data_IF_346328147775
#
_entry.id   IF_346328147775
#
_cell.length_a   1.000
_cell.length_b   1.000
_cell.length_c   1.000
_cell.angle_alpha   90.00
_cell.angle_beta   90.00
_cell.angle_gamma   90.00
#
_symmetry.space_group_name_H-M   'P 1'
#
loop_
_entity.id
_entity.type
_entity.pdbx_description
1 polymer ?
#
# COMPACT_ATOMS: atom_id res chain seq x y z
N UNK A 1 -27.88 16.17 25.47
CA UNK A 1 -26.80 15.83 25.97
C UNK A 1 -25.72 15.14 24.60
N UNK A 2 -24.51 15.60 24.74
CA UNK A 2 -23.49 15.22 23.28
C UNK A 2 -23.48 14.16 24.06
N UNK A 3 -23.34 12.86 23.26
CA UNK A 3 -22.46 11.47 23.70
C UNK A 3 -20.68 11.99 23.64
N UNK A 4 -20.09 12.26 24.53
CA UNK A 4 -18.67 12.31 24.83
C UNK A 4 -18.13 10.96 23.92
N UNK A 5 -17.65 11.26 22.86
CA UNK A 5 -16.96 10.64 21.77
C UNK A 5 -15.54 10.19 21.99
N UNK A 6 -15.33 10.38 23.47
CA UNK A 6 -14.04 10.42 24.06
C UNK A 6 -14.48 9.16 25.24
N UNK A 7 -15.34 9.06 25.69
CA UNK A 7 -15.57 7.86 26.87
C UNK A 7 -14.51 6.65 26.68
N UNK A 8 -14.94 5.87 25.69
CA UNK A 8 -13.77 4.87 25.19
C UNK A 8 -12.58 4.97 25.14
N UNK A 9 -11.86 5.73 24.97
CA UNK A 9 -10.80 5.85 24.30
C UNK A 9 -9.54 5.93 25.96
N UNK A 10 -8.39 4.77 25.61
CA UNK A 10 -7.32 4.88 26.32
C UNK A 10 -6.88 5.96 26.83
N UNK A 11 -6.10 6.76 27.58
CA UNK A 11 -5.47 7.91 27.34
C UNK A 11 -3.71 6.66 27.58
N UNK A 12 -3.40 7.72 26.27
CA UNK A 12 -2.07 6.82 26.03
C UNK A 12 -1.01 7.36 27.26
N UNK A 13 0.13 6.26 27.69
CA UNK A 13 0.82 6.05 28.70
C UNK A 13 2.42 6.58 27.64
N UNK A 14 3.85 7.08 28.38
CA UNK A 14 4.90 6.21 27.75
C UNK A 14 5.00 5.60 26.73
N UNK A 15 4.33 4.12 27.31
CA UNK A 15 4.34 2.60 27.20
C UNK A 15 3.61 2.73 25.46
N UNK A 16 3.41 2.51 25.68
CA UNK A 16 1.76 2.80 24.55
C UNK A 16 2.72 4.10 23.19
N UNK A 17 3.12 4.74 23.85
CA UNK A 17 3.79 5.83 22.45
C UNK A 17 5.08 5.57 22.17
N UNK A 18 5.70 4.34 22.60
CA UNK A 18 6.73 3.81 22.33
C UNK A 18 6.64 2.75 21.83
N UNK A 19 5.38 2.25 21.88
CA UNK A 19 5.25 0.61 21.30
C UNK A 19 4.54 1.00 19.86
N UNK A 20 4.58 2.20 19.66
CA UNK A 20 3.71 2.45 18.31
C UNK A 20 5.10 2.95 17.38
N UNK A 21 6.41 3.22 17.82
CA UNK A 21 7.89 4.05 17.23
C UNK A 21 8.26 2.20 16.93
N UNK A 22 8.17 1.27 17.67
CA UNK A 22 8.91 -0.09 17.72
C UNK A 22 7.91 -0.70 16.94
N UNK A 23 6.81 -0.65 16.14
CA UNK A 23 5.73 -1.28 15.56
C UNK A 23 6.42 -1.58 13.91
N UNK A 24 6.94 -3.15 14.16
CA UNK A 24 7.57 -3.18 12.72
C UNK A 24 6.62 -3.48 11.72
N UNK A 25 5.34 -4.05 11.55
CA UNK A 25 4.61 -4.01 10.76
C UNK A 25 4.24 -2.83 10.37
N UNK A 26 3.82 -1.70 10.91
CA UNK A 26 3.78 -0.58 10.80
C UNK A 26 4.41 0.22 10.53
N UNK A 27 5.63 -0.33 10.78
CA UNK A 27 6.94 0.76 10.03
C UNK A 27 7.07 -0.14 8.56
N UNK A 28 7.11 -1.66 8.05
CA UNK A 28 6.97 -2.21 6.93
C UNK A 28 5.81 -1.85 5.89
N UNK A 29 4.52 -1.49 6.63
CA UNK A 29 3.17 -1.26 5.80
C UNK A 29 3.46 -0.06 5.28
N UNK A 30 3.90 0.92 6.05
CA UNK A 30 4.32 2.57 5.65
C UNK A 30 5.11 3.14 4.84
N UNK A 31 6.51 1.97 4.92
CA UNK A 31 7.35 2.26 3.77
C UNK A 31 7.14 1.36 2.45
N UNK A 32 6.20 0.43 2.57
CA UNK A 32 5.46 -0.12 1.64
C UNK A 32 5.01 0.55 0.35
N UNK A 33 3.62 1.42 1.39
CA UNK A 33 2.85 2.40 0.61
C UNK A 33 3.76 3.62 -0.05
N UNK A 34 4.51 4.12 0.51
CA UNK A 34 5.79 5.25 0.74
C UNK A 34 6.43 4.60 -0.71
N UNK A 35 7.02 3.47 -1.22
CA UNK A 35 7.61 2.76 -2.65
C UNK A 35 6.97 2.63 -3.50
N UNK A 36 5.53 2.06 -3.01
CA UNK A 36 4.40 2.27 -4.23
C UNK A 36 3.98 3.63 -4.69
N UNK A 37 4.22 4.48 -4.31
CA UNK A 37 3.86 6.03 -3.78
C UNK A 37 4.59 6.58 -4.98
N UNK A 38 5.64 6.57 -5.01
CA UNK A 38 7.03 6.57 -5.52
C UNK A 38 7.11 6.08 -6.84
N UNK A 39 6.88 5.05 -7.13
CA UNK A 39 6.61 4.10 -8.13
C UNK A 39 5.74 4.79 -9.31
N UNK A 40 4.22 5.10 -8.30
CA UNK A 40 3.35 5.40 -9.09
C UNK A 40 3.61 7.15 -9.98
N UNK A 41 4.26 7.80 -8.86
CA UNK A 41 4.65 9.49 -9.28
C UNK A 41 5.45 9.18 -10.17
N UNK A 42 6.48 8.33 -10.64
CA UNK A 42 7.43 8.41 -11.85
C UNK A 42 6.74 7.67 -12.89
N UNK A 43 5.69 6.73 -12.95
CA UNK A 43 4.94 6.28 -13.53
C UNK A 43 3.90 7.23 -14.57
N UNK A 44 3.28 8.56 -13.69
CA UNK A 44 2.85 9.68 -14.33
C UNK A 44 4.17 10.07 -14.91
N UNK A 45 4.65 10.75 -14.48
CA UNK A 45 5.95 11.35 -14.83
C UNK A 45 6.05 11.26 -16.31
N UNK A 46 6.80 9.89 -17.05
CA UNK A 46 7.20 9.28 -17.83
C UNK A 46 5.95 9.79 -18.93
N UNK A 47 4.47 10.37 -18.89
CA UNK A 47 3.98 10.73 -19.81
C UNK A 47 3.21 11.95 -19.66
N UNK A 48 3.47 13.42 -18.60
CA UNK A 48 3.71 14.34 -18.06
C UNK A 48 4.22 14.74 -19.91
N UNK A 49 3.58 15.68 -19.99
CA UNK A 49 3.85 16.99 -21.12
C UNK A 49 4.40 18.07 -20.57
N UNK A 50 5.62 19.03 -20.66
CA UNK A 50 6.11 19.69 -19.86
C UNK A 50 4.51 21.27 -20.04
N UNK A 51 3.42 21.20 -21.15
CA UNK A 51 2.66 22.18 -20.64
C UNK A 51 1.55 21.61 -20.04
N UNK A 52 1.16 20.41 -19.11
CA UNK A 52 0.52 20.00 -18.25
C UNK A 52 1.25 20.45 -16.94
N UNK A 53 0.30 21.71 -16.42
CA UNK A 53 0.66 21.92 -15.10
C UNK A 53 -0.01 21.02 -14.03
N UNK A 54 0.38 19.71 -14.09
CA UNK A 54 -0.08 18.41 -12.99
C UNK A 54 1.52 18.35 -12.16
N UNK A 55 1.40 18.35 -10.77
CA UNK A 55 2.34 18.43 -10.52
C UNK A 55 2.24 16.84 -9.24
N UNK A 56 2.31 15.78 -9.56
CA UNK A 56 1.59 14.66 -9.09
C UNK A 56 2.18 14.28 -7.43
N UNK A 57 3.37 14.86 -6.77
CA UNK A 57 3.65 14.96 -5.63
C UNK A 57 2.38 15.84 -4.73
N UNK A 58 1.97 16.90 -5.31
CA UNK A 58 0.88 17.57 -4.80
C UNK A 58 -0.42 16.55 -4.68
N UNK A 59 -0.63 15.52 -5.38
CA UNK A 59 -2.01 15.11 -5.26
C UNK A 59 -2.49 13.90 -4.31
N UNK A 60 -3.54 13.72 -3.86
CA UNK A 60 -3.57 12.53 -3.42
C UNK A 60 -3.02 11.12 -3.84
N UNK A 61 -2.63 10.58 -2.97
CA UNK A 61 -2.72 8.92 -3.32
C UNK A 61 -3.90 8.32 -4.05
N UNK A 62 -5.43 8.55 -4.01
CA UNK A 62 -6.39 7.74 -4.85
C UNK A 62 -6.71 8.96 -6.22
N UNK A 63 -6.05 10.40 -6.50
CA UNK A 63 -6.36 10.85 -7.55
C UNK A 63 -4.87 10.36 -7.98
N UNK A 64 -3.81 9.83 -7.69
CA UNK A 64 -2.81 9.55 -8.04
C UNK A 64 -3.02 8.53 -9.45
N UNK A 65 -3.72 7.05 -8.45
CA UNK A 65 -4.35 5.93 -9.36
C UNK A 65 -5.31 6.34 -10.18
N UNK A 66 -6.19 7.32 -10.00
CA UNK A 66 -7.30 7.59 -10.92
C UNK A 66 -6.37 8.26 -11.92
N UNK A 67 -4.95 9.21 -11.97
CA UNK A 67 -4.76 9.51 -13.34
C UNK A 67 -3.72 8.64 -14.02
N UNK A 68 -2.94 7.82 -13.20
CA UNK A 68 -2.80 6.71 -13.98
C UNK A 68 -3.63 5.67 -14.74
N UNK A 69 -4.72 5.26 -14.16
CA UNK A 69 -5.55 4.57 -15.05
C UNK A 69 -6.12 5.18 -15.99
N UNK A 70 -6.51 6.62 -15.94
CA UNK A 70 -7.15 7.52 -17.04
C UNK A 70 -6.05 7.89 -18.26
N UNK A 71 -5.33 7.34 -17.90
CA UNK A 71 -3.74 7.49 -18.84
C UNK A 71 -3.62 6.23 -19.25
N UNK A 72 -3.88 4.82 -19.02
CA UNK A 72 -3.31 3.52 -19.49
C UNK A 72 -2.18 2.66 -19.13
N UNK A 73 -2.06 3.87 -18.08
CA UNK A 73 -0.39 3.69 -17.52
C UNK A 73 -1.12 1.84 -16.29
N UNK A 74 -2.11 1.82 -16.23
CA UNK A 74 -2.30 0.81 -15.35
C UNK A 74 -3.92 0.16 -15.43
N UNK A 75 -3.90 -1.40 -15.42
CA UNK A 75 -5.43 -1.47 -15.31
C UNK A 75 -6.14 -1.62 -14.12
N UNK A 76 -7.32 -1.82 -14.32
CA UNK A 76 -8.59 -1.34 -13.76
C UNK A 76 -8.43 -2.29 -12.10
N UNK A 77 -7.86 -3.41 -12.65
CA UNK A 77 -7.39 -4.73 -11.14
C UNK A 77 -6.65 -4.28 -10.19
N UNK A 78 -5.33 -3.70 -11.05
CA UNK A 78 -4.00 -2.79 -10.61
C UNK A 78 -4.67 -1.52 -9.64
N UNK A 79 -5.37 -1.00 -10.17
CA UNK A 79 -6.35 0.54 -9.51
C UNK A 79 -6.84 -0.34 -8.30
N UNK A 80 -7.50 -1.29 -8.27
CA UNK A 80 -8.90 -1.52 -7.41
C UNK A 80 -7.74 -1.82 -6.07
N UNK A 81 -6.16 -2.66 -6.02
CA UNK A 81 -6.00 -3.09 -5.30
C UNK A 81 -5.03 -1.55 -4.93
N UNK A 82 -4.77 -0.56 -5.59
CA UNK A 82 -3.02 0.09 -4.75
C UNK A 82 -5.19 1.11 -4.17
N UNK A 83 -5.86 1.21 -4.21
CA UNK A 83 -7.04 1.96 -3.52
C UNK A 83 -7.31 1.30 -2.08
N UNK A 84 -7.18 -0.22 -2.19
CA UNK A 84 -7.44 -0.80 -1.06
C UNK A 84 -6.55 -1.08 -0.11
N UNK A 85 -5.17 -0.94 -0.81
CA UNK A 85 -3.98 -0.53 0.44
C UNK A 85 -3.98 0.75 1.11
N UNK A 86 -4.04 1.86 0.07
CA UNK A 86 -4.35 3.17 0.68
C UNK A 86 -5.60 3.17 1.70
N UNK A 87 -6.81 2.67 1.69
CA UNK A 87 -7.66 2.55 2.50
C UNK A 87 -7.46 2.00 3.63
N UNK A 88 -6.33 0.74 3.78
CA UNK A 88 -5.89 0.28 4.74
C UNK A 88 -5.04 0.88 5.62
N UNK A 89 -4.13 2.34 5.02
CA UNK A 89 -2.82 2.76 5.16
C UNK A 89 -3.92 4.17 5.96
N UNK A 90 -4.72 4.39 5.30
CA UNK A 90 -5.89 5.62 6.01
C UNK A 90 -6.46 4.95 7.24
N UNK A 91 -6.76 4.04 7.53
CA UNK A 91 -7.18 3.28 8.51
C UNK A 91 -6.26 3.20 10.16
N UNK A 92 -5.17 2.91 9.42
CA UNK A 92 -4.04 3.15 10.12
C UNK A 92 -3.60 4.14 10.87
N UNK A 93 -3.39 5.31 9.68
CA UNK A 93 -3.41 6.71 10.22
C UNK A 93 -4.05 7.33 11.10
N UNK A 94 -5.39 6.79 11.04
CA UNK A 94 -6.54 7.70 11.75
C UNK A 94 -6.77 6.94 13.14
N UNK A 95 -6.55 5.86 13.23
CA UNK A 95 -6.63 4.39 14.50
C UNK A 95 -5.42 4.22 15.53
N UNK A 96 -4.18 5.40 15.29
CA UNK A 96 -3.34 5.07 16.48
C UNK A 96 -3.61 3.43 17.19
N UNK A 97 -2.24 2.53 16.89
CA UNK A 97 -2.86 1.81 18.05
C UNK A 97 -3.71 0.43 17.92
N UNK A 98 -4.02 0.63 16.46
CA UNK A 98 -5.23 -0.68 15.66
C UNK A 98 -4.00 -1.52 14.81
N UNK A 99 -4.11 -3.09 15.80
CA UNK A 99 -3.20 -3.87 15.09
C UNK A 99 -2.84 -4.14 13.71
N UNK A 100 -2.05 -4.39 13.28
CA UNK A 100 -2.24 -5.15 11.37
C UNK A 100 -2.61 -6.66 12.20
N UNK A 101 -3.67 -6.97 11.77
CA UNK A 101 -3.90 -8.53 11.99
C UNK A 101 -3.47 -9.75 10.94
N UNK A 102 -3.13 -10.48 10.90
CA UNK A 102 -3.16 -11.55 10.03
C UNK A 102 -4.16 -11.81 8.79
N UNK A 103 -5.62 -11.79 9.06
CA UNK A 103 -6.68 -11.70 8.49
C UNK A 103 -6.80 -9.84 7.64
N UNK A 104 -6.19 -9.08 8.02
CA UNK A 104 -6.41 -7.90 7.30
C UNK A 104 -5.41 -8.22 6.31
N UNK A 105 -3.97 -8.83 5.97
CA UNK A 105 -3.03 -8.74 5.41
C UNK A 105 -2.75 -9.93 4.24
N UNK A 106 -3.97 -10.88 4.89
CA UNK A 106 -4.05 -12.06 3.58
C UNK A 106 -5.42 -11.66 3.09
N UNK A 107 -6.07 -10.62 3.31
CA UNK A 107 -7.31 -10.03 2.88
C UNK A 107 -6.63 -9.14 1.73
N UNK A 108 -5.58 -8.63 2.22
CA UNK A 108 -5.02 -7.65 1.17
C UNK A 108 -4.17 -8.29 0.31
N UNK A 109 -3.29 -9.74 0.04
CA UNK A 109 -2.81 -10.63 -0.55
C UNK A 109 -3.53 -10.96 -1.79
N UNK A 110 -4.83 -11.31 -0.99
CA UNK A 110 -6.15 -11.98 -2.23
C UNK A 110 -6.51 -10.67 -2.98
N UNK A 111 -6.65 -9.19 -2.52
CA UNK A 111 -6.29 -8.07 -3.69
C UNK A 111 -5.40 -8.22 -4.58
N UNK A 112 -4.37 -8.32 -3.74
CA UNK A 112 -3.34 -7.96 -4.47
C UNK A 112 -2.98 -8.81 -6.05
N UNK A 113 -3.42 -10.62 -5.83
CA UNK A 113 -3.33 -11.44 -6.56
C UNK A 113 -4.32 -11.03 -7.54
N UNK A 114 -5.41 -10.74 -7.11
CA UNK A 114 -6.81 -9.81 -8.00
C UNK A 114 -6.54 -9.04 -8.77
N UNK A 115 -5.57 -8.08 -8.30
CA UNK A 115 -5.19 -6.73 -8.95
C UNK A 115 -3.92 -6.87 -9.81
N UNK A 116 -3.47 -8.21 -10.51
CA UNK A 116 -2.53 -8.65 -11.03
C UNK A 116 -0.78 -8.78 -10.47
N UNK A 117 -1.13 -8.82 -9.08
CA UNK A 117 0.35 -8.96 -8.39
C UNK A 117 0.81 -10.28 -8.22
N UNK A 118 2.44 -10.45 -9.27
CA UNK A 118 2.46 -11.82 -9.05
C UNK A 118 3.11 -12.65 -8.32
N UNK A 119 2.97 -13.32 -7.42
CA UNK A 119 4.03 -13.54 -6.24
C UNK A 119 4.50 -14.91 -6.39
N UNK A 120 5.70 -15.18 -6.09
CA UNK A 120 6.79 -15.86 -5.99
C UNK A 120 5.94 -17.32 -5.61
N UNK A 121 4.90 -17.51 -4.92
CA UNK A 121 4.18 -18.77 -4.32
C UNK A 121 2.41 -18.22 -4.30
N UNK A 122 2.07 -19.29 -4.71
CA UNK A 122 0.43 -19.29 -4.53
C UNK A 122 0.13 -19.38 -3.19
N UNK A 123 0.97 -19.66 -2.59
CA UNK A 123 -0.05 -19.99 -1.13
C UNK A 123 -0.20 -19.19 -0.13
N UNK A 124 0.94 -17.92 -0.77
CA UNK A 124 0.49 -16.55 0.44
C UNK A 124 -0.91 -16.11 0.49
N UNK A 125 -1.22 -16.15 -0.78
CA UNK A 125 -2.84 -15.67 -1.07
C UNK A 125 -3.95 -17.07 -1.12
N UNK A 126 -3.63 -18.30 -1.62
CA UNK A 126 -4.65 -18.88 -1.59
C UNK A 126 -5.15 -20.13 0.07
N UNK A 127 -3.63 -20.08 0.46
CA UNK A 127 -3.64 -20.85 1.96
C UNK A 127 -3.86 -20.06 3.33
N UNK A 128 -4.52 -20.00 3.63
CA UNK A 128 -4.74 -18.88 5.00
C UNK A 128 -3.91 -20.16 6.01
N UNK A 129 -3.35 -21.23 6.32
CA UNK A 129 -2.77 -21.69 7.45
C UNK A 129 -1.52 -21.74 6.96
N UNK A 130 -0.87 -22.06 5.53
CA UNK A 130 0.52 -22.20 5.19
C UNK A 130 0.62 -20.37 5.32
N UNK A 131 0.23 -19.82 4.75
CA UNK A 131 0.32 -18.12 4.48
C UNK A 131 0.61 -17.89 6.22
N UNK A 132 -0.05 -18.42 6.84
CA UNK A 132 0.41 -17.67 8.24
C UNK A 132 1.64 -18.54 8.79
N UNK A 133 1.70 -19.49 8.40
CA UNK A 133 2.97 -20.24 9.18
C UNK A 133 4.00 -19.98 8.40
N UNK A 134 4.17 -19.65 7.10
CA UNK A 134 5.23 -19.32 6.71
C UNK A 134 5.62 -17.99 5.76
N UNK A 135 4.84 -17.18 6.24
CA UNK A 135 5.41 -15.40 5.88
C UNK A 135 5.00 -14.77 7.34
N UNK A 136 3.35 -15.58 7.98
CA UNK A 136 3.30 -14.35 8.90
C UNK A 136 2.78 -13.07 8.15
N UNK A 137 2.55 -12.14 9.24
CA UNK A 137 2.00 -10.03 8.96
C UNK A 137 3.10 -9.84 8.47
N UNK A 138 4.36 -9.59 8.95
CA UNK A 138 5.41 -8.99 8.17
C UNK A 138 5.64 -9.51 7.11
N UNK A 139 5.78 -10.68 6.79
CA UNK A 139 6.53 -11.39 5.33
C UNK A 139 5.39 -11.19 3.95
N UNK A 140 3.71 -11.24 4.58
CA UNK A 140 3.08 -10.53 3.73
C UNK A 140 2.98 -9.40 3.65
N UNK A 141 3.30 -8.19 3.87
CA UNK A 141 3.43 -7.30 3.76
C UNK A 141 4.62 -6.98 2.77
N UNK A 142 5.63 -7.67 3.38
CA UNK A 142 6.83 -7.48 2.46
C UNK A 142 6.84 -7.88 0.87
N UNK A 143 6.10 -9.73 0.76
CA UNK A 143 5.98 -10.09 -0.84
C UNK A 143 4.97 -9.02 -1.40
N UNK A 144 3.63 -8.31 -0.70
CA UNK A 144 2.61 -7.38 -1.33
C UNK A 144 3.06 -6.63 -1.90
N UNK A 145 3.81 -5.82 -0.99
CA UNK A 145 5.03 -4.59 -2.10
C UNK A 145 5.99 -4.95 -2.68
N UNK A 146 6.86 -5.32 -2.30
CA UNK A 146 7.53 -5.58 -3.21
C UNK A 146 7.17 -6.43 -4.33
N UNK A 147 6.63 -6.85 -4.72
CA UNK A 147 6.22 -7.78 -6.23
C UNK A 147 5.50 -6.77 -6.42
N UNK A 148 4.51 -6.16 -5.96
CA UNK A 148 3.40 -4.87 -6.58
C UNK A 148 4.81 -3.69 -7.04
N UNK A 149 5.83 -3.76 -6.50
CA UNK A 149 6.59 -2.56 -7.01
C UNK A 149 7.28 -3.18 -8.23
N UNK A 150 7.78 -4.29 -7.98
CA UNK A 150 8.33 -4.89 -9.28
C UNK A 150 7.15 -5.22 -10.54
N UNK A 151 6.50 -5.09 -10.48
CA UNK A 151 4.82 -5.46 -11.54
C UNK A 151 4.85 -3.99 -12.45
N UNK A 152 4.72 -2.89 -11.34
CA UNK A 152 4.95 -1.60 -11.53
C UNK A 152 5.63 -1.29 -12.23
N UNK A 153 7.10 -1.72 -11.95
CA UNK A 153 8.74 -1.53 -13.10
C UNK A 153 8.21 -1.70 -14.14
N UNK A 154 8.27 -3.32 -13.70
CA UNK A 154 8.24 -3.45 -15.32
C UNK A 154 7.45 -2.57 -16.26
N UNK A 155 5.41 -2.29 -16.07
CA UNK A 155 4.66 -1.25 -16.47
C UNK A 155 5.67 -0.24 -17.15
N UNK A 156 6.81 0.52 -16.15
CA UNK A 156 7.67 1.79 -16.09
C UNK A 156 8.83 1.30 -17.08
N UNK A 157 9.43 0.48 -17.35
CA UNK A 157 9.94 -0.28 -18.72
C UNK A 157 9.17 -0.23 -20.09
N UNK A 158 8.22 -0.68 -19.59
CA UNK A 158 6.97 -0.95 -21.34
C UNK A 158 6.98 0.34 -21.35
N UNK A 159 6.68 1.47 -20.99
CA UNK A 159 6.53 2.85 -21.24
C UNK A 159 7.36 3.76 -21.21
N UNK A 160 8.97 3.27 -21.53
CA UNK A 160 10.62 3.89 -21.69
C UNK A 160 10.90 4.31 -20.49
N UNK A 161 10.87 3.93 -19.50
CA UNK A 161 11.10 4.26 -18.24
C UNK A 161 12.10 3.61 -17.19
N UNK A 162 12.82 3.43 -16.44
CA UNK A 162 13.23 2.84 -15.45
C UNK A 162 13.19 3.11 -14.25
N UNK A 163 12.71 2.27 -13.11
CA UNK A 163 12.52 3.13 -11.76
C UNK A 163 13.47 3.29 -11.27
N UNK A 164 13.73 5.04 -10.58
CA UNK A 164 14.80 5.45 -9.49
C UNK A 164 15.01 5.57 -8.48
N UNK A 165 15.63 5.61 -7.45
CA UNK A 165 15.64 5.79 -6.06
C UNK A 165 16.39 7.18 -6.56
N UNK A 166 16.26 8.30 -5.92
CA UNK A 166 16.24 9.82 -5.34
C UNK A 166 16.82 10.08 -4.43
#
# INVERSE_FOLDING_TARGET
>A
MTDNIWEDRETPDLEHILELFNNTELGAYLAGHLLLESVLVQLIELKLDDSEKINPFNMSFPNKVKLALNRGLIWQSMADFLIEMNRIRNRLAHRLGEPITFDLVFGLAKVAHLGGVDFSDDTIHSDYQFSQQWYGIQGIIQEIFQNAAQDLSFIMEEHGGEFQFA
#
